data_IF_792381361814
#
_entry.id   IF_792381361814
#
_cell.length_a   1.000
_cell.length_b   1.000
_cell.length_c   1.000
_cell.angle_alpha   90.00
_cell.angle_beta   90.00
_cell.angle_gamma   90.00
#
_symmetry.space_group_name_H-M   'P 1'
#
loop_
_entity.id
_entity.type
_entity.pdbx_description
1 polymer ?
#
# COMPACT_ATOMS: atom_id res chain seq x y z
N UNK A 1 2.66 4.32 -7.41
CA UNK A 1 2.75 3.36 -6.92
C UNK A 1 3.18 3.02 -6.19
N UNK A 2 2.35 2.03 -4.44
CA UNK A 2 3.32 1.31 -3.66
C UNK A 2 3.03 0.51 -2.94
N UNK A 3 3.60 -0.36 -2.45
CA UNK A 3 3.73 -1.84 -2.13
C UNK A 3 3.49 -1.88 -0.41
N UNK A 4 1.96 -2.15 0.16
CA UNK A 4 2.06 -1.66 1.80
C UNK A 4 2.09 -3.44 1.95
N UNK A 5 2.58 -3.40 3.23
CA UNK A 5 2.27 -4.98 3.97
C UNK A 5 1.77 -4.47 5.09
N UNK A 6 0.87 -5.90 5.38
CA UNK A 6 0.22 -6.27 6.55
C UNK A 6 0.92 -5.78 7.91
N UNK A 7 0.55 -5.48 9.23
CA UNK A 7 0.76 -4.69 10.08
C UNK A 7 0.70 -6.03 11.25
N UNK A 8 0.18 -7.17 10.89
CA UNK A 8 -0.81 -8.23 11.65
C UNK A 8 0.63 -9.49 11.33
N UNK A 9 1.82 -9.00 10.88
CA UNK A 9 2.97 -9.99 10.66
C UNK A 9 2.53 -10.99 9.74
N UNK A 10 1.80 -11.43 8.87
CA UNK A 10 1.23 -12.35 8.11
C UNK A 10 1.61 -12.09 6.72
N UNK A 11 2.70 -10.80 6.24
CA UNK A 11 3.27 -11.13 5.18
C UNK A 11 2.65 -10.59 4.39
N UNK A 12 1.10 -10.45 4.23
CA UNK A 12 0.04 -10.24 3.34
C UNK A 12 0.53 -8.58 2.55
N UNK A 13 0.41 -8.61 1.01
CA UNK A 13 0.69 -7.34 0.82
C UNK A 13 -0.09 -7.24 -0.33
N UNK A 14 -0.03 -5.83 -0.74
CA UNK A 14 -0.91 -5.12 -1.47
C UNK A 14 -0.97 -3.77 -2.28
N UNK A 15 -1.04 -3.77 -3.50
CA UNK A 15 -0.79 -2.23 -3.61
C UNK A 15 -1.48 -1.09 -4.09
N UNK A 16 -0.70 -0.17 -3.78
CA UNK A 16 -1.49 1.33 -3.37
C UNK A 16 -1.37 2.45 -4.08
N UNK A 17 -2.00 3.35 -4.75
CA UNK A 17 -1.81 4.80 -5.17
C UNK A 17 -1.49 6.00 -4.22
N UNK A 18 0.20 6.04 -3.55
CA UNK A 18 -0.13 7.55 -3.46
C UNK A 18 -0.08 8.92 -4.27
N UNK A 19 -0.24 9.39 -3.69
CA UNK A 19 -0.30 11.18 -4.40
C UNK A 19 1.20 11.48 -4.51
N UNK A 20 1.77 12.18 -5.78
CA UNK A 20 2.67 12.55 -5.90
C UNK A 20 3.42 13.28 -4.58
N UNK A 21 3.02 14.26 -4.82
CA UNK A 21 2.67 15.41 -3.62
C UNK A 21 2.69 14.74 -2.41
N UNK A 22 2.45 13.70 -1.75
CA UNK A 22 2.46 13.45 -0.19
C UNK A 22 4.09 12.96 -0.10
N UNK A 23 4.58 13.38 0.95
CA UNK A 23 5.59 13.24 1.77
C UNK A 23 6.05 12.24 2.82
N UNK A 24 4.39 11.71 3.07
CA UNK A 24 4.39 10.67 4.17
C UNK A 24 4.22 9.13 3.53
N UNK A 25 4.73 8.37 3.89
CA UNK A 25 4.09 6.99 3.56
C UNK A 25 2.76 6.54 4.02
N UNK A 26 2.36 5.78 3.01
CA UNK A 26 0.56 5.70 2.23
C UNK A 26 0.26 4.52 3.84
N UNK A 27 -0.53 4.66 4.86
CA UNK A 27 -1.22 3.90 5.47
C UNK A 27 -2.98 3.75 4.53
N UNK A 28 -3.25 2.56 5.32
CA UNK A 28 -4.51 1.98 4.61
C UNK A 28 -4.97 0.93 5.70
N UNK A 29 -5.72 1.22 6.05
CA UNK A 29 -7.44 0.02 6.65
C UNK A 29 -7.89 -1.10 5.84
N UNK A 30 -7.39 -2.10 5.68
CA UNK A 30 -7.87 -3.64 4.63
C UNK A 30 -7.93 -4.94 5.43
N UNK A 31 -8.87 -5.48 5.09
CA UNK A 31 -8.96 -6.99 5.32
C UNK A 31 -7.34 -7.90 4.56
N UNK A 32 -7.22 -8.46 5.46
CA UNK A 32 -5.73 -9.49 5.23
C UNK A 32 -6.80 -10.81 5.55
N UNK A 33 -6.60 -11.96 4.45
CA UNK A 33 -7.24 -13.00 4.44
C UNK A 33 -6.51 -13.68 5.12
N UNK A 34 -5.22 -13.37 5.63
CA UNK A 34 -4.32 -14.88 5.96
C UNK A 34 -4.43 -14.56 7.57
N UNK A 35 -4.98 -13.49 8.50
CA UNK A 35 -5.43 -13.62 9.53
C UNK A 35 -7.19 -13.18 9.99
N UNK A 36 -7.44 -13.12 8.60
CA UNK A 36 -9.12 -13.56 8.53
C UNK A 36 -9.80 -11.64 9.15
N UNK A 37 -8.62 -10.52 9.09
CA UNK A 37 -9.41 -9.27 10.13
C UNK A 37 -9.06 -8.29 9.14
N UNK A 38 -9.65 -6.88 9.05
CA UNK A 38 -9.17 -5.65 8.87
C UNK A 38 -8.34 -5.06 9.83
N UNK A 39 -7.04 -4.75 9.10
CA UNK A 39 -5.83 -4.46 9.98
C UNK A 39 -5.27 -3.32 8.79
N UNK A 40 -3.96 -2.69 9.77
CA UNK A 40 -3.18 -1.53 9.19
C UNK A 40 -2.50 -2.04 7.97
N UNK A 41 -2.60 -1.31 6.73
CA UNK A 41 -1.26 -1.84 5.95
C UNK A 41 -0.36 -1.15 6.06
N UNK A 42 0.91 -1.02 6.11
CA UNK A 42 1.88 0.58 5.98
C UNK A 42 2.78 0.13 4.72
N UNK A 43 3.57 1.34 4.60
CA UNK A 43 4.02 1.38 3.05
C UNK A 43 5.47 0.65 3.21
N UNK A 44 6.12 -0.41 3.04
CA UNK A 44 6.57 -1.10 2.43
C UNK A 44 7.58 -0.22 1.50
N UNK A 45 7.35 -0.39 0.39
CA UNK A 45 8.10 0.39 -0.70
C UNK A 45 7.73 1.00 -1.64
N UNK A 46 8.06 1.63 -1.97
CA UNK A 46 7.60 2.54 -4.19
C UNK A 46 7.84 1.11 -4.70
N UNK A 47 7.11 0.93 -5.66
CA UNK A 47 7.45 0.07 -7.03
C UNK A 47 7.49 0.83 -8.12
N UNK A 48 7.05 2.10 -8.59
CA UNK A 48 7.08 3.11 -9.47
C UNK A 48 5.95 4.14 -9.17
N UNK A 49 6.74 5.21 -10.10
CA UNK A 49 5.66 6.23 -10.38
C UNK A 49 4.78 5.90 -11.65
N UNK A 50 3.85 6.81 -11.89
CA UNK A 50 2.72 6.51 -12.68
C UNK A 50 3.02 7.43 -13.78
N UNK A 51 2.94 7.58 -15.02
CA UNK A 51 3.00 9.11 -16.15
C UNK A 51 1.88 9.20 -16.62
N UNK A 52 1.41 10.24 -16.71
CA UNK A 52 0.24 10.60 -16.81
C UNK A 52 0.18 10.36 -18.53
N UNK A 53 -0.75 9.50 -18.85
CA UNK A 53 -1.16 9.35 -20.15
C UNK A 53 -1.52 10.70 -20.77
N UNK A 54 -1.13 11.31 -22.00
CA UNK A 54 -1.50 12.24 -23.11
C UNK A 54 -1.08 11.93 -23.97
N UNK A 55 -2.26 10.92 -24.53
CA UNK A 55 -2.68 10.64 -25.56
C UNK A 55 -4.32 11.59 -26.16
#
# INVERSE_FOLDING_TARGET
MVLLESTAGSHHRIVAFRPKLATGRKEKIAFDPLVQQHVLYRELRKIRSLKKWSG
#
